data_IF_995313174775
#
_entry.id   IF_995313174775
#
_cell.length_a   1.000
_cell.length_b   1.000
_cell.length_c   1.000
_cell.angle_alpha   90.00
_cell.angle_beta   90.00
_cell.angle_gamma   90.00
#
_symmetry.space_group_name_H-M   'P 1'
#
loop_
_entity.id
_entity.type
_entity.pdbx_description
1 polymer ?
#
# COMPACT_ATOMS: atom_id res chain seq x y z
N UNK A 1 3.28 32.38 27.65
CA UNK A 1 2.87 32.85 26.11
C UNK A 1 4.58 32.66 25.59
N UNK A 2 5.51 32.26 26.29
CA UNK A 2 6.50 31.76 25.07
C UNK A 2 6.66 30.21 24.87
N UNK A 3 5.74 29.56 25.96
CA UNK A 3 5.91 28.16 25.32
C UNK A 3 4.81 28.14 24.04
N UNK A 4 3.87 28.65 23.55
CA UNK A 4 3.43 28.88 22.74
C UNK A 4 4.01 28.80 21.41
N UNK A 5 5.17 29.84 21.40
CA UNK A 5 6.04 30.09 20.58
C UNK A 5 6.61 28.98 19.93
N UNK A 6 7.83 28.20 20.74
CA UNK A 6 8.25 27.38 20.76
C UNK A 6 7.78 26.11 19.87
N UNK A 7 6.49 25.81 20.36
CA UNK A 7 5.63 24.63 19.45
C UNK A 7 5.08 25.34 18.33
N UNK A 8 4.90 26.29 17.75
CA UNK A 8 4.32 27.17 16.41
C UNK A 8 5.84 27.00 15.72
N UNK A 9 6.88 27.34 16.15
CA UNK A 9 8.23 27.52 15.53
C UNK A 9 8.85 26.18 15.13
N UNK A 10 8.99 25.01 16.12
CA UNK A 10 9.23 23.49 15.30
C UNK A 10 8.16 23.10 15.03
N UNK A 11 6.68 23.20 14.84
CA UNK A 11 5.67 22.64 13.92
C UNK A 11 5.64 23.55 12.28
N UNK A 12 5.89 24.72 12.31
CA UNK A 12 5.75 25.45 11.14
C UNK A 12 6.94 25.05 10.37
N UNK A 13 8.19 24.62 10.90
CA UNK A 13 9.36 24.57 9.90
C UNK A 13 9.24 22.97 9.77
N UNK A 14 7.99 21.90 10.08
CA UNK A 14 7.32 20.40 9.80
C UNK A 14 6.87 20.12 8.25
N UNK A 15 5.97 21.51 8.46
CA UNK A 15 4.63 21.34 7.31
C UNK A 15 5.36 22.58 6.17
N UNK A 16 5.78 23.32 5.86
CA UNK A 16 5.88 24.31 4.82
C UNK A 16 7.12 24.07 3.99
N UNK A 17 6.76 23.66 3.14
CA UNK A 17 6.87 22.45 1.93
C UNK A 17 7.87 21.05 2.42
N UNK A 18 6.65 19.88 1.73
CA UNK A 18 7.75 18.84 1.20
C UNK A 18 6.55 18.25 0.72
N UNK A 19 6.35 17.81 -0.50
CA UNK A 19 6.33 17.19 -1.14
C UNK A 19 6.27 15.97 -0.34
N UNK A 20 5.71 15.62 0.13
CA UNK A 20 6.28 14.09 1.10
C UNK A 20 5.16 13.46 1.83
N UNK A 21 5.20 12.10 1.10
CA UNK A 21 4.50 10.25 0.97
C UNK A 21 4.38 10.21 2.21
N UNK A 22 3.57 9.20 3.00
CA UNK A 22 3.47 9.32 4.50
C UNK A 22 4.75 8.86 4.90
N UNK A 23 5.35 8.94 6.05
CA UNK A 23 6.95 8.29 6.66
C UNK A 23 7.28 7.06 6.52
N UNK A 24 6.40 6.08 5.93
CA UNK A 24 6.49 4.84 5.71
C UNK A 24 7.18 4.55 4.37
N UNK A 25 6.82 5.50 3.81
CA UNK A 25 7.44 5.42 2.21
C UNK A 25 8.31 6.62 1.86
N UNK A 26 8.48 7.26 2.83
CA UNK A 26 9.27 8.63 2.42
C UNK A 26 10.84 8.12 2.83
N UNK A 27 11.45 7.33 2.78
CA UNK A 27 12.88 6.82 3.43
C UNK A 27 13.18 5.14 3.02
N UNK A 28 12.38 4.63 2.27
CA UNK A 28 12.50 3.09 2.28
C UNK A 28 13.70 2.82 0.77
N UNK A 29 14.22 3.15 0.58
CA UNK A 29 15.23 2.81 -0.16
C UNK A 29 14.50 2.06 -1.41
N UNK A 30 13.03 1.84 -1.66
CA UNK A 30 12.27 0.94 -2.44
C UNK A 30 11.71 0.01 -1.84
N UNK A 31 11.50 -0.37 -0.68
CA UNK A 31 10.38 -0.83 0.11
C UNK A 31 9.06 -0.40 0.30
N UNK A 32 8.07 -0.87 -0.23
CA UNK A 32 6.91 -0.31 0.14
C UNK A 32 5.78 -1.92 0.77
N UNK A 33 4.63 -1.27 1.73
CA UNK A 33 4.17 -1.76 2.29
C UNK A 33 2.47 -0.78 2.32
N UNK A 34 2.02 -2.70 1.63
CA UNK A 34 0.94 -1.95 1.24
C UNK A 34 -0.73 -3.17 2.01
N UNK A 35 -1.31 -2.54 2.19
CA UNK A 35 -2.43 -2.89 2.65
C UNK A 35 -3.92 -3.09 1.94
N UNK A 36 -3.99 -4.33 1.16
CA UNK A 36 -4.87 -4.48 -0.09
C UNK A 36 -6.47 -3.99 0.43
N UNK A 37 -7.40 -3.61 -0.67
CA UNK A 37 -8.92 -3.30 -0.90
C UNK A 37 -9.40 -3.87 -1.47
N UNK A 38 -10.50 -3.76 -2.16
CA UNK A 38 -11.16 -3.71 -3.41
C UNK A 38 -12.35 -3.06 -3.22
N UNK A 39 -12.58 -2.21 -4.11
CA UNK A 39 -13.90 -1.38 -3.87
C UNK A 39 -14.34 -1.59 -5.15
N UNK A 40 -15.65 -1.05 -4.68
CA UNK A 40 -16.73 -1.24 -5.32
C UNK A 40 -17.33 -0.04 -5.17
N UNK A 41 -17.35 0.29 -6.58
CA UNK A 41 -17.97 2.31 -7.01
C UNK A 41 -19.76 2.17 -7.76
N UNK A 42 -20.10 3.04 -6.71
CA UNK A 42 -21.76 2.90 -7.19
C UNK A 42 -22.24 4.20 -7.01
N UNK A 43 -23.34 4.89 -7.86
CA UNK A 43 -24.25 6.18 -7.90
C UNK A 43 -23.21 7.25 -9.18
N UNK A 44 -22.53 8.07 -8.64
CA UNK A 44 -21.97 8.97 -9.32
C UNK A 44 -20.87 9.17 -9.72
N UNK A 45 -19.49 7.81 -8.84
CA UNK A 45 -18.48 7.53 -8.83
C UNK A 45 -18.21 6.41 -10.21
N UNK A 46 -19.45 5.86 -10.14
CA UNK A 46 -19.61 4.15 -11.60
C UNK A 46 -19.72 4.90 -12.74
N UNK A 47 -19.82 5.87 -13.35
CA UNK A 47 -19.65 6.19 -14.66
C UNK A 47 -18.11 7.16 -14.88
N UNK A 48 -17.10 6.94 -13.95
CA UNK A 48 -15.87 8.11 -14.02
C UNK A 48 -15.19 7.37 -14.70
N UNK A 49 -14.14 7.99 -15.29
CA UNK A 49 -12.98 7.44 -15.75
C UNK A 49 -12.01 7.76 -14.38
N UNK A 50 -10.72 7.37 -14.37
CA UNK A 50 -9.84 7.43 -13.24
C UNK A 50 -9.42 8.99 -12.82
N UNK A 51 -9.30 10.06 -13.84
CA UNK A 51 -9.18 11.32 -13.39
C UNK A 51 -10.26 12.15 -13.20
N UNK A 52 -11.39 11.79 -14.18
CA UNK A 52 -12.68 12.07 -13.15
C UNK A 52 -13.49 11.82 -11.81
N UNK A 53 -12.73 10.69 -11.35
CA UNK A 53 -13.08 9.73 -10.39
C UNK A 53 -11.98 10.84 -9.43
N UNK A 54 -10.60 11.50 -9.34
CA UNK A 54 -10.18 12.26 -8.72
C UNK A 54 -10.83 13.27 -8.61
N UNK A 55 -11.40 13.88 -9.38
CA UNK A 55 -11.69 15.07 -9.01
C UNK A 55 -13.38 15.05 -8.12
N UNK A 56 -14.03 14.15 -8.53
CA UNK A 56 -15.67 13.60 -7.58
C UNK A 56 -14.86 13.75 -6.37
N UNK A 57 -13.73 12.57 -6.12
CA UNK A 57 -13.30 12.37 -5.08
C UNK A 57 -12.86 13.88 -4.47
N UNK A 58 -11.88 14.56 -5.00
CA UNK A 58 -11.80 16.06 -4.39
C UNK A 58 -13.06 16.84 -3.93
N UNK A 59 -13.82 16.67 -4.93
CA UNK A 59 -15.28 17.84 -4.52
C UNK A 59 -15.34 16.95 -3.30
N UNK A 60 -15.64 15.64 -3.02
CA UNK A 60 -16.58 15.35 -1.95
C UNK A 60 -15.79 14.71 -0.54
N UNK A 61 -14.75 14.85 -0.57
CA UNK A 61 -13.63 14.70 0.66
C UNK A 61 -13.30 15.72 1.00
N UNK A 62 -13.44 15.86 2.00
CA UNK A 62 -13.57 17.34 3.17
C UNK A 62 -11.44 17.08 3.10
N UNK A 63 -11.44 18.62 2.83
CA UNK A 63 -10.26 18.85 2.87
C UNK A 63 -9.41 19.05 3.79
N UNK A 64 -7.94 19.28 4.45
CA UNK A 64 -7.57 19.25 5.69
C UNK A 64 -7.92 20.64 6.63
N UNK A 65 -8.60 20.62 7.59
CA UNK A 65 -9.12 22.07 7.68
C UNK A 65 -7.97 22.37 8.55
N UNK A 66 -7.89 23.72 8.43
CA UNK A 66 -7.05 24.71 8.92
C UNK A 66 -6.52 24.25 10.39
N UNK A 67 -5.14 24.15 10.52
CA UNK A 67 -4.58 23.63 11.58
C UNK A 67 -4.93 24.67 12.93
N UNK A 68 -5.51 24.17 14.00
CA UNK A 68 -5.57 24.81 14.72
C UNK A 68 -4.91 23.86 16.63
N UNK A 69 -4.28 24.81 17.43
CA UNK A 69 -3.28 23.66 18.41
C UNK A 69 -4.58 23.25 19.49
N UNK A 70 -5.85 23.68 19.34
CA UNK A 70 -6.51 23.35 20.13
C UNK A 70 -7.53 22.47 19.44
N UNK A 71 -7.52 22.11 18.13
CA UNK A 71 -8.02 21.64 17.79
C UNK A 71 -8.30 20.60 16.46
N UNK A 72 -7.27 19.38 16.55
CA UNK A 72 -6.74 18.17 15.79
C UNK A 72 -7.46 18.73 14.62
N UNK A 73 -6.74 18.76 13.43
CA UNK A 73 -7.09 18.35 11.98
C UNK A 73 -7.35 17.50 11.56
N UNK A 74 -8.26 16.98 10.72
CA UNK A 74 -8.28 15.88 9.99
C UNK A 74 -9.06 16.22 8.83
N UNK A 75 -8.42 15.38 7.85
CA UNK A 75 -9.08 15.52 5.98
C UNK A 75 -8.19 15.19 5.26
N UNK A 76 -8.38 15.17 3.73
CA UNK A 76 -7.50 14.70 2.77
C UNK A 76 -6.84 15.84 1.97
N UNK A 77 -5.96 14.98 1.33
CA UNK A 77 -4.87 15.34 0.31
C UNK A 77 -4.41 15.07 -0.84
N UNK A 78 -4.96 15.81 -1.94
CA UNK A 78 -4.75 15.16 -3.38
C UNK A 78 -3.29 14.83 -3.65
N UNK A 79 -2.84 14.13 -4.49
CA UNK A 79 -1.69 14.36 -5.11
C UNK A 79 -1.82 13.68 -6.95
N UNK A 80 -0.75 14.52 -7.43
CA UNK A 80 -0.53 13.65 -8.80
C UNK A 80 0.71 12.43 -8.59
N UNK A 81 0.98 11.36 -9.00
CA UNK A 81 1.61 10.46 -8.79
C UNK A 81 3.09 10.25 -9.39
N UNK A 82 2.94 10.79 -10.68
CA UNK A 82 4.00 11.41 -11.45
C UNK A 82 3.22 12.37 -12.49
N UNK A 83 3.92 14.04 -12.74
CA UNK A 83 3.31 14.47 -13.62
C UNK A 83 4.19 14.38 -15.31
N UNK A 84 3.47 14.81 -16.18
CA UNK A 84 3.99 14.93 -17.24
C UNK A 84 5.64 15.38 -17.68
N UNK A 85 5.80 16.01 -16.78
CA UNK A 85 7.22 16.67 -17.27
C UNK A 85 8.32 15.63 -16.60
N UNK A 86 7.96 14.64 -16.75
CA UNK A 86 9.10 13.22 -16.18
C UNK A 86 9.52 13.18 -17.64
N UNK A 87 10.91 13.19 -17.58
CA UNK A 87 11.58 12.69 -18.81
C UNK A 87 11.51 11.30 -19.34
N UNK A 88 11.25 11.80 -20.57
CA UNK A 88 10.86 10.61 -21.53
C UNK A 88 11.94 9.32 -21.77
N UNK A 89 12.89 9.50 -21.18
CA UNK A 89 14.36 8.62 -21.13
C UNK A 89 14.07 7.54 -20.40
N UNK A 90 12.98 7.42 -18.79
CA UNK A 90 13.39 6.86 -17.79
C UNK A 90 11.66 5.77 -17.59
N UNK A 91 11.05 6.03 -17.70
CA UNK A 91 9.99 5.50 -17.81
C UNK A 91 9.34 4.64 -19.80
N UNK A 92 9.40 3.39 -19.28
CA UNK A 92 8.31 2.80 -20.81
C UNK A 92 7.49 3.35 -20.77
N UNK A 93 6.98 4.20 -21.98
CA UNK A 93 5.18 4.46 -22.53
C UNK A 93 4.23 3.73 -21.83
N UNK A 94 4.01 2.53 -21.79
CA UNK A 94 3.06 1.57 -20.71
C UNK A 94 3.16 1.91 -19.62
N UNK A 95 3.97 1.95 -18.54
CA UNK A 95 4.13 2.84 -17.20
C UNK A 95 3.55 4.21 -17.15
N UNK A 96 3.66 5.19 -18.13
CA UNK A 96 3.18 6.47 -18.22
C UNK A 96 2.00 6.34 -18.35
N UNK A 97 1.68 5.78 -19.39
CA UNK A 97 -0.06 5.10 -19.60
C UNK A 97 -0.75 4.56 -18.33
N UNK A 98 0.08 4.02 -17.47
CA UNK A 98 -0.40 3.76 -16.12
C UNK A 98 -0.39 4.45 -14.89
N UNK A 99 0.50 5.65 -14.98
CA UNK A 99 0.76 6.24 -14.38
C UNK A 99 -0.49 7.20 -13.72
N UNK A 100 -1.39 7.78 -14.95
CA UNK A 100 -2.28 8.73 -15.49
C UNK A 100 -3.94 7.76 -14.58
N UNK A 101 -3.65 6.78 -14.48
CA UNK A 101 -4.86 6.13 -14.12
C UNK A 101 -4.54 5.46 -12.47
N UNK A 102 -4.10 6.02 -11.48
CA UNK A 102 -3.91 5.80 -10.33
C UNK A 102 -4.09 6.87 -9.51
N UNK A 103 -5.23 6.88 -9.18
CA UNK A 103 -5.86 7.89 -8.02
C UNK A 103 -4.84 8.06 -6.63
N UNK A 104 -3.74 9.49 -6.25
CA UNK A 104 -3.20 8.97 -5.05
C UNK A 104 -3.75 10.11 -4.25
N UNK A 105 -4.20 9.94 -3.05
CA UNK A 105 -4.51 10.71 -1.91
C UNK A 105 -4.22 10.69 -0.70
N UNK A 106 -3.58 11.14 0.22
CA UNK A 106 -2.97 10.72 1.66
C UNK A 106 -4.20 11.33 2.93
N UNK A 107 -4.80 10.65 3.46
CA UNK A 107 -5.82 10.97 4.48
C UNK A 107 -4.79 11.03 5.68
N UNK A 108 -5.16 12.66 6.15
CA UNK A 108 -4.34 13.37 7.33
C UNK A 108 -5.07 13.41 8.37
N UNK A 109 -4.68 12.96 9.37
CA UNK A 109 -5.29 13.16 10.98
C UNK A 109 -4.30 13.45 12.43
N UNK A 110 -4.81 14.69 12.84
CA UNK A 110 -3.89 14.85 14.18
C UNK A 110 -3.75 14.45 15.53
N UNK A 111 -3.35 14.31 15.91
CA UNK A 111 -3.50 13.48 17.58
C UNK A 111 -2.54 14.03 18.18
N UNK A 112 -3.35 14.27 19.56
CA UNK A 112 -2.24 14.62 21.02
C UNK A 112 -1.41 13.62 21.48
N UNK A 113 0.55 14.02 21.30
CA UNK A 113 0.66 12.83 22.21
C UNK A 113 1.88 13.95 22.66
N UNK A 114 2.15 12.89 24.10
CA UNK A 114 3.12 13.66 25.28
C UNK A 114 4.55 13.02 24.66
N UNK A 115 5.32 13.66 24.55
CA UNK A 115 6.39 13.62 24.41
C UNK A 115 7.47 14.16 25.57
N UNK A 116 8.38 13.37 25.78
CA UNK A 116 9.49 13.95 26.85
C UNK A 116 10.23 14.46 26.37
N UNK A 117 10.45 15.89 26.19
CA UNK A 117 11.48 17.01 26.16
C UNK A 117 11.87 17.50 27.75
N UNK A 118 13.47 18.00 26.94
CA UNK A 118 14.02 18.65 27.88
C UNK A 118 14.04 20.44 28.34
N UNK A 119 13.04 20.51 29.16
CA UNK A 119 13.03 22.09 29.77
C UNK A 119 13.69 22.54 30.75
N UNK A 120 14.71 23.58 30.36
CA UNK A 120 15.51 24.07 31.49
C UNK A 120 16.05 23.05 32.78
N UNK A 121 16.54 22.13 31.99
CA UNK A 121 17.41 20.63 32.36
C UNK A 121 16.94 19.96 33.35
N UNK A 122 15.27 20.05 32.87
CA UNK A 122 14.23 18.98 33.67
C UNK A 122 13.83 17.88 32.49
N UNK A 123 13.83 16.72 32.70
CA UNK A 123 12.87 16.16 31.73
C UNK A 123 11.39 16.37 31.80
N UNK A 124 10.71 16.81 31.28
CA UNK A 124 8.86 17.33 31.41
C UNK A 124 7.96 16.26 30.12
N UNK A 125 6.68 16.15 30.72
CA UNK A 125 6.12 15.70 29.45
C UNK A 125 5.64 17.00 28.73
N UNK A 126 5.27 16.72 27.38
CA UNK A 126 5.10 18.55 26.42
C UNK A 126 4.23 17.49 25.64
N UNK A 127 2.92 17.84 25.74
CA UNK A 127 1.77 17.48 24.92
C UNK A 127 1.84 18.21 23.44
N UNK A 128 1.65 17.30 22.47
CA UNK A 128 2.40 17.76 21.05
C UNK A 128 1.25 17.30 20.16
N UNK A 129 0.67 18.21 18.94
CA UNK A 129 0.30 17.67 18.18
C UNK A 129 0.97 16.48 17.07
N UNK A 130 0.76 16.08 16.60
CA UNK A 130 1.31 14.38 16.04
C UNK A 130 0.37 14.21 14.19
N UNK A 131 0.66 14.21 13.48
CA UNK A 131 0.19 14.10 12.00
C UNK A 131 0.67 12.96 12.31
N UNK A 132 -0.70 12.09 11.59
CA UNK A 132 -1.03 10.71 11.45
C UNK A 132 -1.17 10.92 9.89
N UNK A 133 -0.32 9.58 8.97
CA UNK A 133 -0.51 9.74 7.40
C UNK A 133 -0.58 8.76 7.55
N UNK A 134 -1.64 8.45 6.05
CA UNK A 134 -2.14 7.27 5.19
C UNK A 134 -1.70 7.53 3.63
N UNK A 135 -0.90 6.94 3.01
CA UNK A 135 -1.51 7.20 1.47
C UNK A 135 -2.47 5.78 1.01
N UNK A 136 -3.28 6.45 -0.23
CA UNK A 136 -4.07 5.45 -0.56
C UNK A 136 -3.56 5.83 -2.22
N UNK A 137 -3.20 4.92 -2.66
CA UNK A 137 -3.32 4.26 -4.03
C UNK A 137 -4.38 3.73 -4.83
N UNK A 138 -5.59 3.65 -5.29
CA UNK A 138 -6.28 3.37 -5.97
C UNK A 138 -6.31 3.48 -7.64
N UNK A 139 -6.07 2.37 -7.72
CA UNK A 139 -6.30 1.73 -9.19
C UNK A 139 -7.44 0.99 -9.49
N UNK A 140 -8.25 1.28 -10.70
CA UNK A 140 -9.22 0.06 -10.96
C UNK A 140 -9.97 0.06 -10.05
N UNK A 141 -10.06 -1.30 -9.39
CA UNK A 141 -11.20 -1.90 -8.43
C UNK A 141 -9.97 -2.10 -7.14
N UNK A 142 -8.67 -1.61 -6.98
CA UNK A 142 -7.94 -2.10 -6.28
C UNK A 142 -7.82 -0.61 -5.49
N UNK A 143 -7.69 -0.66 -4.02
CA UNK A 143 -7.07 0.35 -3.12
C UNK A 143 -5.92 -0.13 -2.29
N UNK A 144 -5.26 0.30 -2.34
CA UNK A 144 -3.67 0.02 -1.74
C UNK A 144 -3.47 1.06 -0.36
N UNK A 145 -3.67 0.57 0.73
CA UNK A 145 -3.12 1.41 1.94
C UNK A 145 -2.13 1.63 2.20
N UNK A 146 -1.40 2.79 2.54
CA UNK A 146 0.24 2.63 2.82
C UNK A 146 0.26 3.47 4.00
N UNK A 147 0.46 3.23 5.37
CA UNK A 147 0.34 3.49 6.76
C UNK A 147 0.53 2.48 7.75
N UNK A 148 0.29 2.87 9.20
CA UNK A 148 0.11 2.12 10.31
C UNK A 148 -1.02 1.59 10.61
N UNK A 149 -1.11 -0.25 10.61
CA UNK A 149 -2.50 -0.71 10.58
C UNK A 149 -3.73 -0.29 11.41
N UNK A 150 -3.18 0.48 12.58
CA UNK A 150 -4.41 1.37 12.90
C UNK A 150 -4.87 2.33 12.20
N UNK A 151 -4.06 3.41 11.73
CA UNK A 151 -4.15 4.67 10.62
C UNK A 151 -5.04 3.78 9.83
N UNK A 152 -4.74 2.99 9.05
CA UNK A 152 -4.95 2.67 8.10
C UNK A 152 -6.98 1.99 8.05
N UNK A 153 -7.10 1.27 9.48
CA UNK A 153 -8.31 0.89 9.85
C UNK A 153 -9.52 2.07 9.90
N UNK A 154 -8.81 3.51 10.43
CA UNK A 154 -9.38 4.75 10.58
C UNK A 154 -9.45 5.32 9.06
N UNK A 155 -8.58 5.12 8.38
CA UNK A 155 -8.69 5.62 6.78
C UNK A 155 -9.64 5.40 6.35
N UNK A 156 -9.81 3.73 6.34
CA UNK A 156 -10.69 3.37 5.43
C UNK A 156 -11.86 3.36 6.08
N UNK A 157 -12.29 3.37 7.01
CA UNK A 157 -13.54 3.73 7.58
C UNK A 157 -14.24 5.04 7.65
N UNK A 158 -12.91 6.13 7.52
CA UNK A 158 -13.46 7.38 7.54
C UNK A 158 -13.96 7.65 6.09
N UNK A 159 -13.04 6.78 4.47
CA UNK A 159 -13.27 7.32 3.72
C UNK A 159 -14.49 6.62 2.92
N UNK A 160 -14.51 5.25 3.57
CA UNK A 160 -15.98 4.93 2.99
C UNK A 160 -17.95 5.93 3.93
N UNK A 161 -17.07 6.07 4.99
CA UNK A 161 -18.15 7.29 5.48
C UNK A 161 -18.29 8.14 5.42
N UNK A 162 -17.29 9.34 4.28
CA UNK A 162 -17.29 10.45 3.75
C UNK A 162 -18.13 9.70 2.37
N UNK A 163 -18.15 9.17 1.60
CA UNK A 163 -18.23 8.42 0.57
C UNK A 163 -19.57 7.12 0.19
N UNK A 164 -20.18 7.76 1.77
CA UNK A 164 -21.50 6.83 1.78
C UNK A 164 -22.50 6.54 0.58
N UNK A 165 -23.05 5.34 0.40
CA UNK A 165 -23.67 5.21 -1.17
C UNK A 165 -23.27 4.72 -1.64
N UNK A 166 -21.58 5.71 -2.23
CA UNK A 166 -20.55 5.78 -3.51
C UNK A 166 -19.85 4.88 -3.72
N UNK A 167 -19.17 4.30 -2.44
CA UNK A 167 -17.96 3.66 -2.01
C UNK A 167 -18.16 2.67 -1.07
N UNK A 168 -17.65 0.85 -1.41
CA UNK A 168 -17.82 -0.25 -0.52
C UNK A 168 -16.41 -0.60 -0.74
N UNK A 169 -15.49 -0.81 0.56
CA UNK A 169 -14.40 -1.18 0.37
C UNK A 169 -14.79 -2.10 1.25
N UNK A 170 -13.63 -3.59 0.79
CA UNK A 170 -13.79 -4.83 1.53
C UNK A 170 -12.10 -5.12 1.32
N UNK A 171 -11.85 -5.77 2.53
CA UNK A 171 -10.69 -5.84 2.97
C UNK A 171 -10.04 -7.24 1.98
N UNK A 172 -8.96 -7.63 1.35
CA UNK A 172 -8.54 -8.16 0.39
C UNK A 172 -7.59 -8.84 1.48
N UNK A 173 -7.67 -10.19 1.54
CA UNK A 173 -7.39 -11.19 2.41
C UNK A 173 -6.60 -12.39 1.39
N UNK A 174 -5.06 -12.89 1.76
CA UNK A 174 -4.85 -14.13 0.77
C UNK A 174 -4.82 -15.15 2.01
N UNK A 175 -5.70 -15.81 2.23
CA UNK A 175 -6.07 -16.76 2.90
C UNK A 175 -4.80 -18.14 2.26
N UNK A 176 -4.80 -18.78 2.94
CA UNK A 176 -3.75 -19.96 2.80
C UNK A 176 -4.23 -21.28 1.35
N UNK A 177 -5.55 -20.95 1.55
CA UNK A 177 -5.95 -21.97 0.02
C UNK A 177 -5.10 -20.70 -1.17
N UNK A 178 -5.29 -19.52 -1.30
CA UNK A 178 -4.64 -18.86 -2.17
C UNK A 178 -3.44 -18.64 -2.05
N UNK A 179 -2.62 -18.81 -1.01
CA UNK A 179 -1.28 -18.60 -0.90
C UNK A 179 -0.53 -20.04 -1.99
N UNK A 180 -1.36 -21.25 -1.40
CA UNK A 180 -1.24 -22.46 -1.75
C UNK A 180 -1.80 -22.66 -3.71
N UNK A 181 -1.74 -21.93 -3.84
CA UNK A 181 -2.76 -21.75 -5.37
C UNK A 181 -1.69 -20.60 -6.30
N UNK A 182 -1.42 -19.82 -5.66
CA UNK A 182 0.11 -18.84 -6.24
C UNK A 182 1.26 -19.92 -5.79
N UNK A 183 1.39 -20.62 -5.25
CA UNK A 183 2.93 -21.54 -5.08
C UNK A 183 2.55 -22.77 -6.49
N UNK A 184 1.50 -23.38 -6.25
CA UNK A 184 1.25 -24.76 -7.54
C UNK A 184 1.03 -24.28 -8.73
N UNK A 185 1.15 -23.17 -9.30
CA UNK A 185 0.73 -22.46 -10.22
C UNK A 185 0.23 -22.50 -11.34
N UNK A 186 -0.61 -23.33 -10.94
CA UNK A 186 -2.14 -23.86 -11.53
C UNK A 186 -3.27 -22.81 -12.01
N UNK A 187 -2.56 -21.42 -12.19
CA UNK A 187 -3.28 -20.76 -13.14
C UNK A 187 -2.43 -19.98 -14.68
N UNK A 188 -1.76 -21.28 -14.90
CA UNK A 188 -1.06 -21.42 -16.47
C UNK A 188 -1.91 -21.77 -17.54
N UNK A 189 -3.34 -21.54 -17.10
CA UNK A 189 -4.29 -21.57 -18.16
C UNK A 189 -3.69 -20.59 -19.45
N UNK A 190 -3.43 -20.91 -20.54
CA UNK A 190 -2.52 -20.47 -21.37
C UNK A 190 -3.64 -19.29 -22.45
N UNK A 191 -4.30 -18.38 -21.74
CA UNK A 191 -4.74 -17.51 -22.08
C UNK A 191 -4.74 -16.06 -21.63
N UNK A 192 -3.82 -16.00 -20.10
CA UNK A 192 -3.72 -14.76 -19.84
C UNK A 192 -2.43 -13.84 -20.38
N UNK A 193 -3.09 -12.83 -20.79
CA UNK A 193 -1.75 -11.72 -21.44
C UNK A 193 -0.67 -11.59 -20.39
N UNK A 194 0.01 -11.27 -21.23
CA UNK A 194 2.11 -10.88 -20.87
C UNK A 194 1.93 -10.41 -19.90
N UNK A 195 1.16 -10.04 -18.62
CA UNK A 195 1.35 -9.00 -18.19
C UNK A 195 1.02 -9.52 -16.36
N UNK A 196 0.98 -11.12 -16.00
CA UNK A 196 0.61 -11.82 -14.48
C UNK A 196 2.33 -11.42 -14.12
N UNK A 197 1.94 -11.55 -12.46
CA UNK A 197 3.03 -11.12 -11.81
C UNK A 197 3.84 -13.05 -11.87
N UNK A 198 5.05 -13.16 -12.36
CA UNK A 198 5.51 -14.56 -12.22
C UNK A 198 6.35 -15.24 -11.54
N UNK A 199 6.19 -16.28 -10.25
CA UNK A 199 7.30 -16.49 -9.35
C UNK A 199 8.48 -17.16 -9.84
N UNK A 200 9.14 -16.54 -9.92
CA UNK A 200 10.96 -17.22 -9.96
C UNK A 200 11.67 -17.87 -8.84
N UNK A 201 11.93 -17.14 -7.83
CA UNK A 201 12.07 -17.90 -6.92
C UNK A 201 11.81 -17.84 -5.58
N UNK A 202 11.86 -18.69 -4.80
CA UNK A 202 11.13 -18.61 -3.23
C UNK A 202 12.68 -18.38 -2.14
N UNK A 203 12.05 -17.43 -1.75
CA UNK A 203 13.23 -17.04 -0.52
C UNK A 203 12.90 -17.01 0.70
N UNK A 204 11.84 -17.61 1.03
CA UNK A 204 11.08 -18.31 2.25
C UNK A 204 9.70 -18.44 2.19
N UNK A 205 9.21 -19.46 2.90
CA UNK A 205 7.90 -19.76 3.07
C UNK A 205 7.82 -19.74 4.84
N UNK A 206 6.62 -19.30 5.96
CA UNK A 206 6.00 -19.40 6.67
C UNK A 206 5.16 -20.34 6.84
N UNK A 207 5.16 -21.38 7.20
CA UNK A 207 3.27 -22.10 7.55
C UNK A 207 3.34 -22.87 8.68
N UNK A 208 1.95 -22.89 8.83
CA UNK A 208 1.96 -23.21 10.30
C UNK A 208 1.20 -24.75 10.33
N UNK A 209 1.57 -25.60 10.81
CA UNK A 209 0.65 -27.07 10.90
C UNK A 209 -0.18 -26.75 11.95
N UNK A 210 -0.87 -27.76 12.06
CA UNK A 210 -1.94 -28.64 12.99
C UNK A 210 -1.25 -28.86 14.28
N UNK A 211 -1.88 -27.94 15.36
CA UNK A 211 -1.18 -27.72 16.88
C UNK A 211 0.10 -28.71 17.25
N UNK A 212 0.79 -29.24 16.60
CA UNK A 212 2.28 -30.30 17.25
C UNK A 212 3.25 -29.68 16.03
N UNK A 213 2.92 -28.85 15.11
CA UNK A 213 3.87 -28.51 14.39
C UNK A 213 4.17 -26.73 14.29
N UNK A 214 5.47 -26.06 14.76
CA UNK A 214 5.95 -25.13 15.23
C UNK A 214 6.60 -24.67 13.31
N UNK A 215 5.81 -23.40 13.95
CA UNK A 215 6.39 -22.66 12.73
C UNK A 215 7.65 -22.83 11.21
N UNK A 216 7.55 -22.99 10.46
CA UNK A 216 8.64 -24.14 9.88
C UNK A 216 9.11 -22.24 8.51
N UNK A 217 10.15 -22.18 8.85
CA UNK A 217 10.62 -21.01 7.59
C UNK A 217 11.92 -21.52 6.79
N UNK A 218 11.19 -21.84 5.54
CA UNK A 218 12.34 -22.63 4.77
C UNK A 218 12.79 -21.60 3.65
N UNK A 219 14.61 -21.46 3.95
CA UNK A 219 14.91 -20.62 3.28
C UNK A 219 15.71 -20.60 1.83
N UNK A 220 15.33 -20.17 0.89
CA UNK A 220 15.85 -20.39 -0.42
C UNK A 220 17.20 -20.99 -0.75
N UNK A 221 16.85 -21.59 -2.10
CA UNK A 221 17.80 -22.55 -2.33
C UNK A 221 17.78 -24.13 -2.81
N UNK A 222 16.75 -24.49 -2.79
CA UNK A 222 16.10 -25.57 -2.94
C UNK A 222 14.50 -25.27 -4.05
N UNK A 223 14.65 -25.75 -5.81
CA UNK A 223 13.83 -25.78 -6.36
C UNK A 223 12.12 -25.28 -5.63
N UNK A 224 11.07 -24.74 -6.57
CA UNK A 224 10.25 -24.88 -6.14
C UNK A 224 9.31 -26.25 -6.22
N UNK A 225 9.68 -27.07 -6.47
CA UNK A 225 9.39 -28.42 -5.81
C UNK A 225 9.63 -28.80 -4.81
N UNK A 226 10.30 -28.83 -4.02
CA UNK A 226 10.71 -28.94 -2.55
C UNK A 226 9.81 -28.48 -1.96
N UNK A 227 8.96 -27.47 -2.18
CA UNK A 227 8.24 -26.61 -1.23
C UNK A 227 6.87 -27.67 -1.09
N UNK A 228 6.77 -28.22 -2.54
CA UNK A 228 5.38 -29.16 -2.48
C UNK A 228 5.14 -29.64 -1.41
N UNK A 229 6.58 -30.89 -1.54
CA UNK A 229 6.61 -32.14 -0.36
C UNK A 229 6.09 -31.10 0.97
N UNK A 230 6.75 -29.71 1.46
CA UNK A 230 6.65 -29.23 3.07
C UNK A 230 4.66 -28.94 2.67
N UNK A 231 4.46 -28.76 2.09
CA UNK A 231 3.08 -28.22 1.56
C UNK A 231 2.09 -29.70 1.95
N UNK A 232 2.75 -30.86 1.38
CA UNK A 232 1.90 -31.88 1.87
C UNK A 232 1.79 -32.12 3.99
N UNK A 233 2.92 -31.78 4.15
CA UNK A 233 3.29 -32.01 5.83
C UNK A 233 2.80 -31.11 6.40
N UNK A 234 2.42 -29.62 6.22
CA UNK A 234 2.46 -28.09 6.91
C UNK A 234 0.60 -27.54 6.04
N UNK A 235 -0.11 -27.82 6.67
CA UNK A 235 -1.17 -27.19 6.27
C UNK A 235 -1.64 -25.98 6.07
N UNK A 236 -0.82 -24.89 6.67
CA UNK A 236 -1.82 -23.53 6.16
C UNK A 236 -0.15 -22.83 6.15
N UNK A 237 0.18 -22.21 4.80
CA UNK A 237 0.82 -20.97 3.85
C UNK A 237 0.28 -20.08 4.96
N UNK A 238 1.29 -18.72 5.43
CA UNK A 238 0.85 -17.90 6.22
C UNK A 238 1.47 -16.33 5.76
N UNK A 239 2.50 -16.85 5.45
CA UNK A 239 3.64 -15.95 4.57
C UNK A 239 4.44 -16.41 3.07
N UNK A 240 4.58 -15.44 2.35
CA UNK A 240 5.38 -16.09 1.21
C UNK A 240 6.44 -14.76 0.91
N UNK A 241 7.74 -14.97 0.99
CA UNK A 241 9.12 -14.02 0.21
C UNK A 241 9.10 -14.95 -0.93
N UNK A 242 9.23 -14.63 -1.73
CA UNK A 242 9.34 -14.54 -3.33
C UNK A 242 9.82 -13.92 -4.25
N UNK A 243 10.61 -13.79 -5.40
CA UNK A 243 11.35 -13.35 -6.74
C UNK A 243 10.19 -13.61 -7.51
N UNK A 244 9.29 -12.55 -7.87
CA UNK A 244 8.43 -12.22 -8.95
C UNK A 244 8.98 -11.65 -10.49
N UNK A 245 8.86 -12.11 -11.12
CA UNK A 245 8.73 -11.57 -12.76
C UNK A 245 7.74 -10.65 -12.87
N UNK A 246 7.69 -8.93 -13.06
CA UNK A 246 6.89 -8.66 -13.75
C UNK A 246 7.08 -7.37 -14.68
N UNK A 247 6.38 -7.22 -16.10
CA UNK A 247 6.88 -6.49 -16.99
C UNK A 247 8.47 -6.69 -16.95
N UNK A 248 9.26 -5.99 -17.06
CA UNK A 248 10.76 -5.80 -17.24
C UNK A 248 11.62 -5.80 -16.19
N UNK A 249 10.74 -5.97 -15.41
CA UNK A 249 11.18 -5.63 -13.89
C UNK A 249 11.07 -7.56 -12.84
N UNK A 250 12.34 -7.52 -12.15
CA UNK A 250 12.15 -8.24 -11.08
C UNK A 250 11.68 -7.99 -9.45
N UNK A 251 11.14 -8.12 -8.84
CA UNK A 251 10.67 -7.64 -7.25
C UNK A 251 10.96 -8.79 -6.79
N UNK A 252 11.70 -8.40 -5.53
CA UNK A 252 11.39 -9.45 -4.38
C UNK A 252 9.83 -8.99 -3.36
N UNK A 253 9.18 -9.71 -3.26
CA UNK A 253 8.53 -9.32 -2.12
C UNK A 253 7.48 -10.23 -1.42
N UNK A 254 6.94 -9.79 -0.35
CA UNK A 254 6.73 -10.81 1.20
C UNK A 254 4.86 -10.32 0.72
N UNK A 255 4.50 -11.68 0.55
CA UNK A 255 2.92 -11.54 0.49
C UNK A 255 2.56 -12.11 1.90
N UNK A 256 1.61 -11.48 2.86
CA UNK A 256 1.13 -12.11 4.32
C UNK A 256 -0.29 -11.66 3.94
N UNK A 257 -1.19 -12.83 4.89
CA UNK A 257 -2.15 -12.79 4.78
C UNK A 257 -3.32 -11.17 4.67
N UNK A 258 -2.51 -10.32 5.14
CA UNK A 258 -3.16 -9.07 4.45
C UNK A 258 -2.34 -7.93 4.49
N UNK A 259 -0.96 -7.90 3.87
CA UNK A 259 -0.20 -7.31 3.48
C UNK A 259 0.68 -8.06 2.17
N UNK A 260 1.13 -6.68 1.00
CA UNK A 260 2.04 -7.37 0.44
C UNK A 260 2.91 -6.19 0.77
N UNK A 261 4.18 -6.55 0.63
CA UNK A 261 5.63 -5.96 1.15
C UNK A 261 6.89 -5.65 -0.15
N UNK A 262 6.80 -5.16 -0.47
CA UNK A 262 8.35 -5.33 -1.72
C UNK A 262 9.55 -4.57 -1.42
N UNK A 263 9.81 -5.60 -1.28
CA UNK A 263 11.66 -5.01 -0.95
C UNK A 263 12.33 -4.42 -1.84
N UNK A 264 12.16 -5.12 -3.10
CA UNK A 264 12.93 -4.67 -3.74
C UNK A 264 13.14 -4.52 -5.59
N UNK A 265 13.63 -3.69 -6.08
CA UNK A 265 12.94 -3.56 -7.48
C UNK A 265 14.60 -3.62 -8.50
N UNK A 266 14.60 -4.72 -9.08
CA UNK A 266 15.59 -4.75 -10.12
C UNK A 266 15.19 -4.52 -11.88
N UNK A 267 16.15 -3.72 -12.64
CA UNK A 267 16.65 -2.61 -12.23
C UNK A 267 16.58 -1.44 -11.58
N UNK A 268 17.56 -1.80 -10.65
CA UNK A 268 16.79 -0.45 -8.95
C UNK A 268 17.21 0.85 -9.94
N UNK A 269 18.74 0.93 -10.22
CA UNK A 269 19.49 1.89 -10.72
C UNK A 269 18.77 2.75 -12.17
N UNK A 270 17.76 2.20 -12.90
CA UNK A 270 16.99 3.19 -13.81
C UNK A 270 15.95 3.18 -13.36
N UNK A 271 15.50 3.46 -12.11
CA UNK A 271 14.42 4.06 -11.37
C UNK A 271 14.44 5.02 -10.16
N UNK A 272 13.37 5.90 -10.22
CA UNK A 272 13.75 6.73 -9.05
C UNK A 272 12.83 6.02 -8.29
N UNK A 273 12.50 6.93 -6.94
CA UNK A 273 11.49 6.37 -5.94
C UNK A 273 9.74 6.45 -6.27
N UNK A 274 9.63 7.08 -7.12
CA UNK A 274 8.25 7.50 -6.61
C UNK A 274 7.79 6.72 -8.98
N UNK A 275 8.84 6.06 -9.53
CA UNK A 275 8.54 5.18 -10.31
C UNK A 275 8.54 3.33 -9.51
N UNK A 276 9.43 3.63 -8.53
CA UNK A 276 9.59 1.81 -7.86
C UNK A 276 8.21 2.13 -7.28
N UNK A 277 7.68 3.33 -6.87
CA UNK A 277 6.49 3.20 -5.94
C UNK A 277 5.43 2.80 -7.20
N UNK A 278 5.25 3.29 -8.63
CA UNK A 278 4.28 3.06 -9.68
C UNK A 278 4.57 1.31 -10.23
N UNK A 279 5.90 1.07 -9.65
CA UNK A 279 5.83 -0.44 -10.42
C UNK A 279 5.52 -0.97 -8.94
N UNK A 280 5.74 -0.98 -7.56
CA UNK A 280 5.35 -1.72 -6.60
C UNK A 280 3.47 -1.45 -6.55
N UNK A 281 3.02 -0.52 -7.15
CA UNK A 281 1.17 -0.41 -7.05
C UNK A 281 1.27 -1.40 -7.69
N UNK A 282 1.28 -0.89 -9.43
CA UNK A 282 1.21 -2.06 -10.69
C UNK A 282 1.07 -3.84 -10.23
N UNK A 283 2.10 -3.99 -9.80
CA UNK A 283 2.28 -5.16 -9.22
C UNK A 283 1.56 -5.74 -8.16
N UNK A 284 1.34 -4.85 -7.33
CA UNK A 284 0.66 -5.74 -6.12
C UNK A 284 -0.97 -5.45 -6.85
N UNK A 285 -1.65 -4.62 -7.05
CA UNK A 285 -2.76 -4.75 -8.11
C UNK A 285 -2.81 -6.04 -9.11
N UNK A 286 -1.81 -6.19 -9.80
CA UNK A 286 -2.13 -7.29 -11.13
C UNK A 286 -2.11 -8.38 -9.87
N UNK A 287 -1.20 -8.36 -8.93
CA UNK A 287 -1.18 -9.73 -8.12
C UNK A 287 -2.64 -10.33 -7.69
N UNK A 288 -3.50 -9.05 -7.14
CA UNK A 288 -4.51 -9.17 -6.44
C UNK A 288 -5.61 -9.60 -7.60
N UNK A 289 -5.56 -9.29 -8.47
CA UNK A 289 -6.51 -9.53 -9.75
C UNK A 289 -6.45 -10.63 -9.87
N UNK A 290 -5.15 -10.96 -10.18
CA UNK A 290 -4.70 -12.53 -10.52
C UNK A 290 -5.50 -13.69 -9.80
N UNK A 291 -5.33 -13.36 -8.49
CA UNK A 291 -5.03 -14.52 -7.35
C UNK A 291 -6.03 -14.06 -5.88
N UNK A 292 -7.26 -12.81 -5.93
CA UNK A 292 -8.36 -12.69 -5.16
C UNK A 292 -9.41 -13.07 -6.02
N UNK A 293 -9.61 -13.85 -7.05
CA UNK A 293 -10.34 -14.26 -7.88
C UNK A 293 -10.98 -15.79 -7.31
N UNK A 294 -10.81 -16.53 -6.31
CA UNK A 294 -11.44 -17.48 -6.00
C UNK A 294 -12.55 -17.95 -5.32
N UNK A 295 -12.97 -16.44 -4.87
CA UNK A 295 -14.62 -16.25 -4.91
C UNK A 295 -15.23 -16.00 -6.13
N UNK A 296 -16.26 -16.96 -6.97
CA UNK A 296 -17.13 -16.74 -8.16
C UNK A 296 -18.07 -15.52 -7.29
N UNK A 297 -17.95 -14.16 -7.11
CA UNK A 297 -19.26 -13.56 -7.04
C UNK A 297 -18.41 -12.07 -7.09
N UNK A 298 -17.83 -11.53 -6.85
CA UNK A 298 -17.14 -10.22 -6.49
C UNK A 298 -16.54 -9.25 -7.67
N UNK A 299 -16.73 -10.02 -8.64
CA UNK A 299 -16.49 -9.63 -9.94
C UNK A 299 -17.60 -9.86 -11.18
N UNK A 300 -18.25 -8.90 -11.37
CA UNK A 300 -19.38 -9.02 -12.47
C UNK A 300 -19.65 -7.39 -12.64
#
# INVERSE_FOLDING_TARGET
>A
MQDVILSWIIYAYHYKRLDRMSKANQNTGGNFSFSPYVSEVKGELQETDPQERCKVIENKLPDLSDINANEPGEGYRNFELLSDSYSEGQLTRYLLNSASKVVHFEYIYEKSENVKSIHKGELVDVETLTARLVDVYWFDNIMLFSGRSEDISKARNKLQSELVGELRIEKVSFPTEILNEVLDNRHSDRHLNEKTPRIIDIRSLTAKGNEDVSQISIHGGKGIQTYTKYLEDASKVTQMIATFEYLNYTLLANISESTIHIYTINPSDSLNNKEKLLVSILFSSSFIRNFNNSKPGALK
#
